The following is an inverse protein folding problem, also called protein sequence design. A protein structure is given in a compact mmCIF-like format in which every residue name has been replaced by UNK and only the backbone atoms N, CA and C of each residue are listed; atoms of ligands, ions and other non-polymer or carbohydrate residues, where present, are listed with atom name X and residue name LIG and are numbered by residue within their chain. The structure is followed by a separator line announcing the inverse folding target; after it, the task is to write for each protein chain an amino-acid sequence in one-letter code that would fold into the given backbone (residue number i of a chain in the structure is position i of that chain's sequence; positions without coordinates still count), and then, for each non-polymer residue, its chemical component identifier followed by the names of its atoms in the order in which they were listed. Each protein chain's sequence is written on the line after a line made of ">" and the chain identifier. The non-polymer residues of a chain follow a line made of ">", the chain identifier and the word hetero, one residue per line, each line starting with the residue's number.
data_IF_443156764758
#
_entry.id   IF_443156764758
#
_cell.length_a   1.000
_cell.length_b   1.000
_cell.length_c   1.000
_cell.angle_alpha   90.00
_cell.angle_beta   90.00
_cell.angle_gamma   90.00
#
_symmetry.space_group_name_H-M   'P 1'
#
loop_
_entity.id
_entity.type
_entity.pdbx_description
1 polymer ?
#
# COMPACT_ATOMS: atom_id res chain seq x y z
N UNK A 1 -47.85 15.22 -30.54
CA UNK A 1 -47.17 15.72 -29.17
C UNK A 1 -47.27 14.63 -28.42
N UNK A 2 -46.56 13.09 -27.91
CA UNK A 2 -46.75 12.07 -27.57
C UNK A 2 -46.52 12.51 -25.73
N UNK A 3 -47.71 12.86 -25.44
CA UNK A 3 -47.69 12.93 -23.48
C UNK A 3 -47.04 11.24 -23.40
N UNK A 4 -46.19 11.47 -22.62
CA UNK A 4 -45.87 9.61 -21.99
C UNK A 4 -47.01 9.19 -20.80
N UNK A 5 -47.61 8.69 -20.28
CA UNK A 5 -48.15 7.88 -19.26
C UNK A 5 -46.96 8.24 -17.77
N UNK A 6 -47.85 8.54 -16.59
CA UNK A 6 -47.13 9.22 -15.36
C UNK A 6 -46.65 7.95 -15.51
N UNK A 7 -46.90 6.80 -15.45
CA UNK A 7 -46.39 5.36 -15.14
C UNK A 7 -44.85 5.40 -15.41
N UNK A 8 -44.65 5.65 -16.75
CA UNK A 8 -43.43 5.70 -17.52
C UNK A 8 -42.67 6.27 -16.53
N UNK A 9 -42.90 7.74 -16.11
CA UNK A 9 -42.06 8.71 -15.69
C UNK A 9 -41.42 8.50 -14.15
N UNK A 10 -42.14 7.74 -13.73
CA UNK A 10 -41.76 6.94 -12.08
C UNK A 10 -40.77 5.60 -12.39
N UNK A 11 -41.08 5.13 -13.09
CA UNK A 11 -40.15 3.79 -13.60
C UNK A 11 -38.90 4.17 -13.96
N UNK A 12 -38.90 5.42 -14.67
CA UNK A 12 -37.57 5.85 -14.98
C UNK A 12 -36.80 6.69 -13.85
N UNK A 13 -37.66 7.36 -13.14
CA UNK A 13 -36.97 8.05 -11.87
C UNK A 13 -36.57 6.64 -10.89
N UNK A 14 -37.22 5.72 -10.55
CA UNK A 14 -36.43 4.77 -9.76
C UNK A 14 -35.31 3.75 -10.39
N UNK A 15 -35.36 3.81 -11.96
CA UNK A 15 -34.07 3.21 -12.76
C UNK A 15 -32.91 4.01 -12.27
N UNK A 16 -33.27 5.39 -12.64
CA UNK A 16 -31.74 6.39 -12.18
C UNK A 16 -31.54 6.27 -10.89
N UNK A 17 -32.36 6.64 -10.01
CA UNK A 17 -32.08 6.10 -8.69
C UNK A 17 -31.33 5.32 -8.51
N UNK A 18 -31.32 4.31 -8.63
CA UNK A 18 -31.41 2.64 -8.56
C UNK A 18 -29.51 2.93 -8.88
N UNK A 19 -29.37 3.16 -10.05
CA UNK A 19 -28.03 3.49 -10.68
C UNK A 19 -27.53 4.42 -10.36
N UNK A 20 -27.57 5.40 -9.74
CA UNK A 20 -27.12 6.23 -8.58
C UNK A 20 -26.48 5.64 -7.51
N UNK A 21 -27.25 4.67 -6.88
CA UNK A 21 -26.68 4.62 -5.93
C UNK A 21 -25.86 2.88 -5.72
N UNK A 22 -25.73 2.55 -7.41
CA UNK A 22 -24.47 1.46 -7.37
C UNK A 22 -23.35 2.38 -7.76
N UNK A 23 -23.24 3.30 -8.23
CA UNK A 23 -21.75 4.20 -8.30
C UNK A 23 -21.88 4.78 -7.42
N UNK A 24 -22.04 4.72 -6.01
CA UNK A 24 -21.76 5.62 -5.36
C UNK A 24 -21.16 4.54 -4.09
N UNK A 25 -20.68 3.37 -4.23
CA UNK A 25 -20.38 2.17 -3.40
C UNK A 25 -18.87 3.06 -2.93
N UNK A 26 -18.29 3.81 -1.74
CA UNK A 26 -17.61 3.64 -1.10
C UNK A 26 -16.96 3.12 0.04
N UNK A 27 -15.75 2.36 -0.80
CA UNK A 27 -15.41 1.53 0.53
C UNK A 27 -15.12 1.82 1.68
N UNK A 28 -16.00 1.71 2.47
CA UNK A 28 -15.39 1.98 4.14
C UNK A 28 -14.07 1.51 4.76
N UNK A 29 -13.23 1.87 4.58
CA UNK A 29 -12.45 1.47 5.37
C UNK A 29 -12.06 1.38 6.70
N UNK A 30 -11.90 0.21 7.95
CA UNK A 30 -12.11 0.69 8.75
C UNK A 30 -10.94 1.01 9.73
N UNK A 31 -9.59 1.17 8.58
CA UNK A 31 -8.56 2.37 8.97
C UNK A 31 -7.65 2.70 7.82
N UNK A 32 -7.27 3.44 7.92
CA UNK A 32 -5.93 4.65 6.66
C UNK A 32 -4.94 3.88 6.37
N UNK A 33 -4.00 3.05 7.43
CA UNK A 33 -2.92 2.69 6.72
C UNK A 33 -2.50 1.73 7.35
N UNK A 34 -1.63 0.72 6.26
CA UNK A 34 -1.29 -0.60 6.95
C UNK A 34 0.25 -0.68 6.86
N UNK A 35 0.89 -1.17 8.65
CA UNK A 35 1.91 -1.25 8.12
C UNK A 35 2.32 -2.74 7.84
N UNK A 36 3.34 -2.80 7.09
CA UNK A 36 3.98 -3.87 6.55
C UNK A 36 5.47 -4.34 7.21
N UNK A 37 5.53 -5.16 8.08
CA UNK A 37 6.53 -6.05 9.13
C UNK A 37 6.42 -7.05 8.64
N UNK A 38 7.84 -7.66 8.16
CA UNK A 38 8.46 -8.82 8.00
C UNK A 38 9.51 -9.11 7.46
N UNK A 39 10.31 -10.19 7.08
CA UNK A 39 11.17 -10.68 6.33
C UNK A 39 11.23 -10.41 4.57
N UNK A 40 12.02 -11.16 3.92
CA UNK A 40 12.05 -11.21 2.59
C UNK A 40 10.74 -11.42 1.55
N UNK A 41 9.99 -12.55 2.23
CA UNK A 41 8.53 -12.44 1.56
C UNK A 41 7.80 -11.50 2.11
N UNK A 42 8.00 -10.84 2.96
CA UNK A 42 7.19 -9.60 2.80
C UNK A 42 7.61 -8.25 2.13
N UNK A 43 9.30 -8.26 2.07
CA UNK A 43 10.34 -7.13 1.43
C UNK A 43 9.51 -6.99 0.03
N UNK A 44 9.01 -5.57 -0.45
CA UNK A 44 8.69 -5.19 -1.25
C UNK A 44 9.75 -4.20 -2.09
N UNK A 45 10.81 -4.21 -1.43
CA UNK A 45 12.00 -3.87 -2.33
C UNK A 45 12.93 -2.50 -1.34
N UNK A 46 12.49 -3.16 -0.09
CA UNK A 46 13.29 -2.11 0.89
C UNK A 46 14.39 -2.62 0.76
N UNK A 47 15.15 -3.85 1.13
CA UNK A 47 16.29 -4.58 1.16
C UNK A 47 17.45 -3.86 -0.03
N UNK A 48 16.23 -3.38 -1.65
CA UNK A 48 17.60 -2.93 -2.72
C UNK A 48 18.15 -1.85 -2.02
N UNK A 49 17.48 -0.94 -1.38
CA UNK A 49 17.77 0.35 -1.01
C UNK A 49 18.98 0.66 0.21
N UNK A 50 18.65 -0.73 1.01
CA UNK A 50 20.03 -0.72 2.22
C UNK A 50 21.59 -0.93 1.85
N UNK A 51 21.87 -1.62 0.68
CA UNK A 51 22.98 -2.08 0.43
C UNK A 51 23.28 -1.41 -1.40
N UNK A 52 24.51 -1.57 -1.60
CA UNK A 52 24.91 -1.20 -3.34
C UNK A 52 24.18 -1.77 -4.14
N UNK A 53 23.42 -1.20 -4.81
CA UNK A 53 22.33 -1.64 -6.05
C UNK A 53 22.91 -3.11 -6.43
N UNK A 54 22.14 -4.21 -6.49
CA UNK A 54 22.93 -5.45 -7.51
C UNK A 54 23.79 -6.41 -5.92
N UNK A 55 24.18 -5.62 -5.12
CA UNK A 55 24.53 -6.63 -4.09
C UNK A 55 23.85 -7.70 -3.49
N UNK A 56 22.33 -7.76 -3.53
CA UNK A 56 21.56 -8.54 -3.23
C UNK A 56 20.92 -9.77 -4.27
N UNK A 57 20.77 -10.82 -4.41
CA UNK A 57 20.10 -11.53 -5.18
C UNK A 57 19.02 -11.14 -5.30
N UNK A 58 17.76 -10.68 -5.09
CA UNK A 58 16.98 -9.87 -5.79
C UNK A 58 16.92 -9.04 -5.99
N UNK A 59 18.03 -7.81 -6.34
CA UNK A 59 18.15 -7.46 -7.42
C UNK A 59 18.72 -7.55 -9.02
N UNK A 60 18.43 -8.77 -9.16
CA UNK A 60 18.77 -9.73 -10.26
C UNK A 60 17.64 -10.66 -10.95
N UNK A 61 18.14 -10.53 -12.40
CA UNK A 61 17.12 -12.46 -12.60
C UNK A 61 17.24 -13.55 -11.93
N UNK A 62 16.89 -14.24 -11.53
CA UNK A 62 15.14 -14.55 -12.00
C UNK A 62 14.37 -13.82 -11.19
N UNK A 63 14.85 -12.40 -10.21
CA UNK A 63 13.57 -12.37 -9.85
C UNK A 63 12.68 -10.92 -10.04
N UNK A 64 11.88 -11.11 -10.85
CA UNK A 64 10.89 -10.24 -11.27
C UNK A 64 10.42 -10.43 -12.69
N UNK A 65 11.38 -11.61 -13.30
CA UNK A 65 11.24 -12.13 -14.65
C UNK A 65 9.55 -12.53 -15.33
N UNK A 66 8.97 -12.84 -15.02
CA UNK A 66 7.57 -13.08 -14.84
C UNK A 66 6.80 -11.98 -14.69
N UNK A 67 6.20 -11.64 -13.76
CA UNK A 67 5.17 -10.57 -13.78
C UNK A 67 5.55 -9.15 -13.98
N UNK A 68 7.21 -8.97 -13.60
CA UNK A 68 7.38 -7.30 -13.94
C UNK A 68 8.33 -6.81 -14.54
N UNK A 69 8.62 -8.28 -15.80
CA UNK A 69 9.60 -8.19 -16.53
C UNK A 69 11.05 -7.58 -16.05
N UNK A 70 11.45 -7.26 -14.50
CA UNK A 70 12.63 -6.83 -14.67
C UNK A 70 12.82 -6.63 -13.34
N UNK A 71 14.22 -6.88 -12.29
CA UNK A 71 14.65 -6.52 -11.32
C UNK A 71 13.60 -5.96 -10.28
N UNK A 72 12.76 -6.36 -9.45
CA UNK A 72 11.76 -5.18 -8.51
C UNK A 72 12.78 -5.27 -6.91
N UNK A 73 13.74 -6.16 -6.82
CA UNK A 73 14.34 -6.15 -5.16
C UNK A 73 13.04 -6.93 -4.36
N UNK A 74 12.16 -7.66 -4.97
CA UNK A 74 11.61 -8.72 -4.33
C UNK A 74 11.98 -10.01 -4.33
N UNK A 75 12.00 -10.68 -3.06
CA UNK A 75 12.53 -12.31 -3.20
C UNK A 75 11.48 -12.69 -3.83
N UNK A 76 10.18 -12.40 -5.06
CA UNK A 76 9.69 -13.48 -5.97
C UNK A 76 9.75 -12.80 -7.56
N UNK A 77 9.60 -13.92 -8.30
CA UNK A 77 9.79 -13.83 -9.34
C UNK A 77 8.18 -12.90 -9.68
N UNK A 78 7.33 -12.62 -9.16
CA UNK A 78 6.26 -11.58 -9.30
C UNK A 78 5.50 -11.35 -7.97
N UNK A 79 4.06 -11.23 -7.85
CA UNK A 79 3.26 -10.61 -6.70
C UNK A 79 3.88 -11.39 -5.39
N UNK A 80 3.95 -10.35 -4.19
CA UNK A 80 3.90 -11.15 -2.64
C UNK A 80 2.49 -11.50 -2.03
N UNK A 81 2.19 -12.20 -1.40
CA UNK A 81 0.99 -12.28 -0.34
C UNK A 81 0.28 -10.96 -0.09
N UNK A 82 1.43 -9.87 0.41
CA UNK A 82 0.65 -7.73 0.35
C UNK A 82 0.32 -7.82 -0.67
N UNK A 83 0.29 -7.93 -1.56
CA UNK A 83 -0.14 -7.51 -3.36
C UNK A 83 -1.41 -8.08 -2.73
N UNK A 84 -1.61 -9.17 -2.86
CA UNK A 84 -2.82 -9.66 -2.91
C UNK A 84 -3.68 -9.38 -1.92
N UNK A 85 -3.28 -9.04 -0.35
CA UNK A 85 -4.07 -8.07 0.43
C UNK A 85 -4.08 -6.55 -0.04
N UNK A 86 -3.46 -6.20 -0.31
CA UNK A 86 -3.80 -4.79 -1.12
C UNK A 86 -4.85 -4.60 -2.12
N UNK A 87 -4.63 -5.42 -3.23
CA UNK A 87 -5.72 -6.00 -4.48
C UNK A 87 -7.10 -5.63 -4.06
N UNK A 88 -7.44 -6.59 -2.98
CA UNK A 88 -8.55 -7.26 -2.75
C UNK A 88 -9.34 -5.88 -1.81
N UNK A 89 -8.55 -4.93 -1.27
CA UNK A 89 -8.80 -3.83 -0.62
C UNK A 89 -8.34 -2.49 -1.42
N UNK A 90 -7.66 -2.55 -2.03
CA UNK A 90 -7.83 -1.52 -3.02
C UNK A 90 -8.37 0.20 -2.68
N UNK A 91 -9.77 -0.17 -2.51
CA UNK A 91 -10.45 1.01 -2.26
C UNK A 91 -9.48 1.43 -0.62
N UNK A 92 -9.13 1.30 -0.10
CA UNK A 92 -8.75 1.31 1.26
C UNK A 92 -7.11 1.30 1.47
N UNK A 93 -6.22 0.60 0.58
CA UNK A 93 -4.86 0.55 0.81
C UNK A 93 -4.58 1.38 -0.66
N UNK A 94 -4.84 2.53 -0.57
CA UNK A 94 -4.46 3.29 -2.09
C UNK A 94 -3.74 4.34 -1.81
N UNK A 95 -3.59 4.25 -0.11
CA UNK A 95 -2.46 4.90 0.60
C UNK A 95 -1.21 3.76 1.81
N UNK A 96 -0.72 3.44 0.75
CA UNK A 96 0.84 2.77 0.90
C UNK A 96 1.32 3.38 0.07
N UNK A 97 1.69 4.71 0.96
CA UNK A 97 2.69 5.47 0.38
C UNK A 97 3.75 5.41 0.26
N UNK A 98 4.65 5.12 -0.79
CA UNK A 98 6.28 4.70 -0.84
C UNK A 98 6.97 6.30 -0.09
N UNK A 99 6.75 6.60 1.45
CA UNK A 99 6.65 7.42 2.56
C UNK A 99 7.86 6.78 2.88
N UNK A 100 9.16 7.27 3.19
CA UNK A 100 10.34 7.47 3.47
C UNK A 100 9.81 6.79 5.26
N UNK A 101 9.68 5.61 5.75
CA UNK A 101 9.51 5.23 6.87
C UNK A 101 10.04 6.19 8.04
N UNK A 102 9.22 5.76 9.17
CA UNK A 102 9.42 6.50 10.54
C UNK A 102 11.07 5.54 10.88
N UNK A 103 12.40 5.83 10.64
CA UNK A 103 13.60 5.03 10.50
C UNK A 103 13.72 4.98 12.66
N UNK A 104 13.48 6.46 12.57
CA UNK A 104 14.03 6.71 14.14
C UNK A 104 12.88 6.09 15.10
N UNK A 105 11.97 5.66 15.09
CA UNK A 105 10.76 4.25 15.36
C UNK A 105 11.20 2.69 15.22
N UNK A 106 12.32 2.43 14.57
CA UNK A 106 12.54 1.42 14.32
C UNK A 106 13.28 0.72 15.10
N UNK A 107 12.92 -0.28 15.67
CA UNK A 107 14.04 -0.96 17.18
C UNK A 107 15.04 -1.64 16.41
N UNK A 108 15.40 -2.00 15.31
CA UNK A 108 16.77 -2.19 14.21
C UNK A 108 17.34 -0.77 14.86
N UNK A 109 16.40 0.23 14.18
CA UNK A 109 17.41 1.68 14.08
C UNK A 109 18.06 2.31 15.46
N UNK A 110 16.85 2.18 16.76
CA UNK A 110 17.37 2.46 17.95
C UNK A 110 18.37 1.68 18.30
N UNK A 111 18.72 0.43 17.97
CA UNK A 111 19.69 -0.44 18.40
C UNK A 111 20.75 -0.21 17.80
N UNK A 112 20.44 -0.09 16.78
CA UNK A 112 21.63 -0.21 15.50
C UNK A 112 22.42 1.60 15.55
N UNK A 113 21.80 2.55 15.95
CA UNK A 113 22.12 3.67 15.72
C UNK A 113 22.05 4.65 17.49
N UNK A 114 21.69 4.18 18.51
CA UNK A 114 21.44 5.02 19.62
C UNK A 114 22.45 6.30 19.87
N UNK A 115 21.42 7.15 20.12
CA UNK A 115 22.09 8.63 20.36
C UNK A 115 21.98 8.92 21.97
N UNK A 116 23.35 9.31 22.52
CA UNK A 116 23.60 9.49 23.82
C UNK A 116 22.78 11.09 24.32
N UNK A 117 22.63 11.58 22.64
CA UNK A 117 21.05 12.97 23.89
C UNK A 117 19.79 12.64 23.54
N UNK A 118 19.63 12.63 24.97
CA UNK A 118 17.70 12.62 25.08
C UNK A 118 16.80 13.57 24.34
N UNK A 119 17.65 14.78 23.70
CA UNK A 119 16.72 15.59 22.48
C UNK A 119 16.91 14.75 21.82
N UNK A 120 17.56 14.18 21.17
CA UNK A 120 17.50 13.26 20.23
C UNK A 120 16.12 12.98 19.58
N UNK A 121 15.50 12.38 21.00
CA UNK A 121 14.24 11.49 20.90
C UNK A 121 12.78 12.33 20.83
N UNK A 122 11.76 12.25 19.81
CA UNK A 122 10.29 12.82 20.51
C UNK A 122 9.78 12.27 22.21
N UNK A 123 8.90 12.74 21.85
CA UNK A 123 7.72 12.22 23.38
C UNK A 123 7.53 10.95 23.05
N UNK A 124 7.99 10.19 21.86
CA UNK A 124 7.20 8.94 21.55
C UNK A 124 8.31 8.05 22.00
N UNK A 125 9.13 8.65 22.23
CA UNK A 125 11.01 7.78 22.25
C UNK A 125 11.80 7.43 20.93
N UNK A 126 11.01 8.01 19.77
CA UNK A 126 11.56 7.62 18.48
C UNK A 126 13.07 9.23 17.66
N UNK A 127 14.06 8.28 17.20
CA UNK A 127 14.97 9.05 16.95
C UNK A 127 14.28 10.36 15.96
N UNK A 128 14.18 12.14 16.42
CA UNK A 128 13.69 12.59 15.78
C UNK A 128 15.36 13.06 14.34
N UNK A 129 14.76 12.76 13.08
CA UNK A 129 15.23 13.14 11.52
C UNK A 129 15.74 14.31 11.63
#
# INVERSE_FOLDING_TARGET
>A
MASASPCCYYSLIIITQLLVICVAQENICPFEYAYQLGDSISDTGNLIRIGPVGAFAAARLPYGETFFHRPTGRWSDGLLIIDFFGSDTAGCYTNCSPGNFPVGCFPFALTALPSADPGAYDDLGCLRK
#
